data_IF_236624302433
#
_entry.id   IF_236624302433
#
_cell.length_a   1.000
_cell.length_b   1.000
_cell.length_c   1.000
_cell.angle_alpha   90.00
_cell.angle_beta   90.00
_cell.angle_gamma   90.00
#
_symmetry.space_group_name_H-M   'P 1'
#
loop_
_entity.id
_entity.type
_entity.pdbx_description
1 polymer ?
#
# COMPACT_ATOMS: atom_id res chain seq x y z
N UNK A 1 -35.10 -11.44 -4.53
CA UNK A 1 -35.09 -11.08 -5.88
C UNK A 1 -34.69 -10.00 -6.66
N UNK A 2 -33.42 -9.85 -7.50
CA UNK A 2 -32.91 -9.18 -8.02
C UNK A 2 -33.92 -7.79 -8.92
N UNK A 3 -32.98 -6.18 -7.89
CA UNK A 3 -34.26 -5.15 -8.29
C UNK A 3 -33.50 -5.09 -9.91
N UNK A 4 -34.87 -4.08 -10.62
CA UNK A 4 -34.12 -3.69 -11.94
C UNK A 4 -32.68 -2.64 -12.15
N UNK A 5 -32.33 -2.45 -11.21
CA UNK A 5 -30.95 -2.17 -11.37
C UNK A 5 -29.77 -2.85 -11.66
N UNK A 6 -30.39 -4.11 -10.72
CA UNK A 6 -29.29 -5.23 -10.95
C UNK A 6 -29.33 -5.75 -12.13
N UNK A 7 -30.49 -5.97 -12.75
CA UNK A 7 -30.73 -6.62 -13.89
C UNK A 7 -30.16 -5.73 -14.97
N UNK A 8 -30.22 -4.37 -15.17
CA UNK A 8 -29.62 -3.85 -15.88
C UNK A 8 -27.71 -3.80 -15.83
N UNK A 9 -27.50 -4.37 -14.71
CA UNK A 9 -26.03 -4.19 -14.52
C UNK A 9 -25.71 -5.90 -15.38
N UNK A 10 -26.51 -6.93 -14.86
CA UNK A 10 -25.99 -8.21 -15.17
C UNK A 10 -26.40 -8.71 -16.70
N UNK A 11 -26.92 -7.55 -17.19
CA UNK A 11 -27.21 -7.71 -18.65
C UNK A 11 -25.94 -6.78 -19.84
N UNK A 12 -24.79 -6.13 -18.90
CA UNK A 12 -23.87 -5.58 -19.40
C UNK A 12 -23.02 -7.19 -20.38
N UNK A 13 -22.27 -6.71 -21.22
CA UNK A 13 -21.44 -7.98 -22.06
C UNK A 13 -20.13 -8.01 -21.00
N UNK A 14 -19.88 -6.95 -20.07
CA UNK A 14 -19.02 -7.54 -18.83
C UNK A 14 -19.57 -8.46 -17.95
N UNK A 15 -20.44 -8.50 -17.62
CA UNK A 15 -21.14 -9.35 -16.50
C UNK A 15 -21.13 -10.29 -17.17
N UNK A 16 -21.61 -10.68 -18.77
CA UNK A 16 -21.94 -12.14 -19.09
C UNK A 16 -19.94 -12.76 -19.19
N UNK A 17 -19.49 -11.47 -19.68
CA UNK A 17 -18.07 -12.17 -19.74
C UNK A 17 -17.97 -13.18 -18.42
N UNK A 18 -18.26 -12.23 -17.05
CA UNK A 18 -17.87 -12.85 -15.80
C UNK A 18 -18.83 -14.41 -15.46
N UNK A 19 -19.84 -14.13 -15.43
CA UNK A 19 -20.77 -15.31 -15.96
C UNK A 19 -20.51 -16.77 -16.33
N UNK A 20 -20.03 -16.36 -17.91
CA UNK A 20 -19.56 -17.20 -18.73
C UNK A 20 -17.92 -17.74 -18.45
N UNK A 21 -17.20 -17.42 -17.44
CA UNK A 21 -15.91 -17.98 -17.23
C UNK A 21 -16.07 -18.67 -16.30
N UNK A 22 -17.59 -18.75 -14.94
CA UNK A 22 -17.73 -19.37 -13.93
C UNK A 22 -18.68 -21.07 -14.73
N UNK A 23 -17.65 -22.54 -13.86
CA UNK A 23 -18.54 -23.01 -14.26
C UNK A 23 -19.62 -23.32 -13.39
N UNK A 24 -20.58 -23.03 -12.86
CA UNK A 24 -21.32 -22.54 -11.91
C UNK A 24 -21.44 -21.26 -11.60
N UNK A 25 -22.18 -20.24 -12.19
CA UNK A 25 -22.53 -18.93 -12.49
C UNK A 25 -23.17 -18.56 -11.25
N UNK A 26 -22.47 -17.36 -10.29
CA UNK A 26 -23.25 -16.84 -9.10
C UNK A 26 -23.22 -15.38 -9.56
N UNK A 27 -24.49 -15.47 -9.64
CA UNK A 27 -25.12 -13.98 -9.98
C UNK A 27 -24.84 -12.90 -8.70
N UNK A 28 -24.64 -13.13 -7.70
CA UNK A 28 -24.81 -12.23 -6.75
C UNK A 28 -23.21 -11.67 -6.56
N UNK A 29 -22.47 -12.70 -6.91
CA UNK A 29 -20.61 -12.65 -6.88
C UNK A 29 -20.39 -11.64 -7.37
N UNK A 30 -20.94 -11.67 -9.32
CA UNK A 30 -21.06 -10.85 -9.81
C UNK A 30 -21.26 -9.75 -10.10
N UNK A 31 -22.49 -9.59 -9.11
CA UNK A 31 -22.96 -8.03 -9.07
C UNK A 31 -21.65 -7.41 -8.00
N UNK A 32 -21.46 -8.38 -7.23
CA UNK A 32 -20.37 -7.54 -6.16
C UNK A 32 -19.37 -6.99 -6.55
N UNK A 33 -18.85 -7.84 -7.56
CA UNK A 33 -17.62 -7.52 -8.50
C UNK A 33 -17.61 -6.08 -9.18
N UNK A 34 -18.66 -6.13 -9.75
CA UNK A 34 -19.41 -4.93 -10.74
C UNK A 34 -19.71 -3.45 -10.15
N UNK A 35 -20.06 -4.04 -8.87
CA UNK A 35 -20.11 -2.82 -7.50
C UNK A 35 -19.03 -2.29 -7.17
N UNK A 36 -18.39 -3.03 -7.17
CA UNK A 36 -16.95 -2.95 -6.90
C UNK A 36 -15.88 -2.29 -7.66
N UNK A 37 -15.96 -2.85 -8.69
CA UNK A 37 -15.34 -1.93 -9.89
C UNK A 37 -15.75 -1.00 -9.87
N UNK A 38 -17.21 -0.56 -10.64
CA UNK A 38 -17.65 0.75 -10.51
C UNK A 38 -17.37 1.67 -9.20
N UNK A 39 -17.08 1.54 -8.07
CA UNK A 39 -16.38 2.56 -6.73
C UNK A 39 -15.11 2.63 -7.21
N UNK A 40 -14.43 1.75 -7.78
CA UNK A 40 -12.68 1.72 -7.66
C UNK A 40 -12.61 2.67 -8.79
N UNK A 41 -13.31 2.90 -10.09
CA UNK A 41 -13.15 3.54 -11.54
C UNK A 41 -13.43 4.90 -11.26
N UNK A 42 -14.72 5.00 -10.31
CA UNK A 42 -14.83 6.47 -9.56
C UNK A 42 -13.72 7.48 -8.77
N UNK A 43 -12.86 6.36 -8.05
CA UNK A 43 -11.84 6.89 -7.12
C UNK A 43 -10.64 6.81 -8.50
N UNK A 44 -10.27 5.84 -9.40
CA UNK A 44 -8.72 6.28 -10.31
C UNK A 44 -9.37 7.42 -11.00
N UNK A 45 -10.72 7.97 -11.47
CA UNK A 45 -10.71 9.41 -12.15
C UNK A 45 -10.66 10.29 -11.03
N UNK A 46 -10.91 10.39 -9.88
CA UNK A 46 -10.34 11.04 -8.87
C UNK A 46 -9.05 11.25 -8.54
N UNK A 47 -8.12 9.93 -8.76
CA UNK A 47 -6.77 9.76 -9.04
C UNK A 47 -5.98 10.80 -9.67
N UNK A 48 -6.50 10.49 -11.12
CA UNK A 48 -6.35 11.31 -12.33
C UNK A 48 -6.35 12.66 -12.07
N UNK A 49 -7.67 13.45 -11.72
CA UNK A 49 -7.39 14.45 -11.38
C UNK A 49 -6.49 15.08 -10.27
N UNK A 50 -6.54 14.67 -9.12
CA UNK A 50 -5.41 14.84 -8.22
C UNK A 50 -3.91 14.87 -8.50
N UNK A 51 -3.46 13.83 -9.49
CA UNK A 51 -2.33 13.82 -10.14
C UNK A 51 -2.20 14.94 -11.55
N UNK A 52 -3.26 15.10 -11.77
CA UNK A 52 -2.92 16.61 -12.31
C UNK A 52 -2.84 17.85 -11.60
N UNK A 53 -3.46 17.82 -10.65
CA UNK A 53 -3.16 18.81 -9.73
C UNK A 53 -2.08 19.16 -8.61
N UNK A 54 -1.38 18.11 -8.69
CA UNK A 54 0.02 17.84 -8.41
C UNK A 54 1.07 18.16 -9.22
N UNK A 55 0.98 17.83 -10.52
CA UNK A 55 1.31 18.01 -11.16
C UNK A 55 1.89 19.99 -11.74
N UNK A 56 0.45 20.61 -12.18
CA UNK A 56 0.36 21.84 -12.15
C UNK A 56 0.22 22.56 -10.73
N UNK A 57 0.62 22.27 -9.80
CA UNK A 57 0.85 23.23 -8.61
C UNK A 57 2.32 22.52 -7.87
N UNK A 58 3.51 21.75 -9.12
CA UNK A 58 4.25 21.33 -8.38
C UNK A 58 4.86 20.82 -6.60
N UNK A 59 3.47 20.04 -6.67
CA UNK A 59 3.52 19.26 -5.55
C UNK A 59 4.55 18.08 -5.48
N UNK A 60 4.80 18.15 -4.28
CA UNK A 60 6.46 16.89 -4.11
C UNK A 60 5.00 15.41 -3.41
N UNK A 61 4.45 14.50 -3.89
CA UNK A 61 3.95 13.89 -2.66
C UNK A 61 4.62 12.05 -2.91
N UNK A 62 5.41 11.59 -1.75
CA UNK A 62 5.23 10.60 -1.29
C UNK A 62 4.35 9.89 -0.40
N UNK A 63 3.65 8.68 -0.72
CA UNK A 63 3.18 7.71 -0.26
C UNK A 63 3.59 6.18 -0.11
N UNK A 64 3.82 6.46 1.70
CA UNK A 64 4.18 5.02 1.82
C UNK A 64 2.86 3.88 2.18
N UNK A 65 3.23 2.56 1.93
CA UNK A 65 2.29 1.92 1.55
C UNK A 65 3.43 0.79 2.43
N UNK A 66 3.17 0.29 3.54
CA UNK A 66 3.65 -0.54 4.75
C UNK A 66 2.81 -1.54 5.07
N UNK A 67 2.92 -2.83 5.63
CA UNK A 67 1.76 -3.80 5.75
C UNK A 67 2.38 -5.42 6.29
N UNK A 68 1.82 -5.89 6.85
CA UNK A 68 2.56 -7.22 7.21
C UNK A 68 2.25 -7.77 5.53
N UNK A 69 2.89 -9.52 5.55
CA UNK A 69 3.15 -9.87 4.69
C UNK A 69 1.81 -10.66 3.78
N UNK A 70 1.76 -10.51 2.59
CA UNK A 70 0.55 -10.98 2.14
C UNK A 70 -1.05 -9.81 2.47
N UNK A 71 -1.00 -8.91 3.00
CA UNK A 71 -1.57 -7.86 3.52
C UNK A 71 -2.37 -7.00 2.23
N UNK A 72 -1.61 -7.21 0.77
CA UNK A 72 -2.16 -6.84 -0.22
C UNK A 72 -1.26 -5.34 -0.86
N UNK A 73 -0.49 -4.94 -0.34
CA UNK A 73 0.46 -3.60 -0.98
C UNK A 73 0.28 -3.95 -2.49
N UNK A 74 1.15 -4.59 -2.84
CA UNK A 74 1.51 -4.58 -4.43
C UNK A 74 0.25 -3.74 -5.18
N UNK A 75 -0.85 -5.54 -4.84
CA UNK A 75 -2.37 -4.66 -5.18
C UNK A 75 -3.13 -3.33 -5.26
N UNK A 76 -2.93 -2.94 -3.94
CA UNK A 76 -3.20 -1.69 -3.88
C UNK A 76 -2.57 -0.74 -4.35
N UNK A 77 -1.12 -0.72 -4.61
CA UNK A 77 -0.27 0.39 -5.52
C UNK A 77 -0.69 0.27 -7.45
N UNK A 78 -1.17 -0.82 -7.18
CA UNK A 78 -1.34 -1.31 -8.88
C UNK A 78 -2.70 -0.42 -8.59
N UNK A 79 -3.61 -1.45 -8.23
CA UNK A 79 -4.94 -0.19 -8.06
C UNK A 79 -4.87 0.96 -8.30
N UNK A 80 -3.95 1.80 -7.61
CA UNK A 80 -4.18 3.29 -7.71
C UNK A 80 -2.96 3.67 -8.73
N UNK A 81 -2.21 3.11 -9.51
CA UNK A 81 -1.38 3.31 -10.51
C UNK A 81 -2.04 3.07 -11.81
N UNK A 82 -2.92 2.12 -11.96
CA UNK A 82 -3.25 1.72 -13.41
C UNK A 82 -3.99 2.57 -14.35
N UNK A 83 -4.30 3.80 -13.90
CA UNK A 83 -4.55 4.56 -15.19
C UNK A 83 -4.09 6.06 -14.84
N UNK A 84 -3.23 6.48 -14.25
CA UNK A 84 -2.46 7.31 -14.10
C UNK A 84 -1.49 7.54 -15.12
N UNK A 85 -1.41 8.72 -15.21
CA UNK A 85 -0.39 9.40 -16.19
C UNK A 85 1.27 8.66 -15.50
N UNK A 86 2.29 7.96 -16.17
CA UNK A 86 3.10 7.27 -15.93
C UNK A 86 4.82 8.28 -16.04
N UNK A 87 4.07 9.33 -16.38
CA UNK A 87 5.22 10.65 -16.16
C UNK A 87 6.04 11.42 -15.26
N UNK A 88 4.50 11.29 -14.09
CA UNK A 88 4.41 12.29 -13.27
C UNK A 88 4.18 11.15 -12.11
N UNK A 89 4.65 9.65 -11.95
CA UNK A 89 4.00 8.61 -11.10
C UNK A 89 5.36 7.46 -10.92
N UNK A 90 5.64 7.18 -10.01
CA UNK A 90 6.40 6.12 -9.86
C UNK A 90 6.91 5.18 -8.93
N UNK A 91 6.85 4.08 -9.04
CA UNK A 91 6.80 2.96 -7.94
C UNK A 91 8.24 2.62 -7.17
N UNK A 92 8.46 2.83 -5.86
CA UNK A 92 9.67 2.31 -5.46
C UNK A 92 9.79 1.21 -4.57
N UNK A 93 10.17 0.47 -5.39
CA UNK A 93 10.45 -1.14 -4.45
C UNK A 93 11.97 -1.61 -4.45
N UNK A 94 12.12 -1.00 -3.43
CA UNK A 94 14.14 -1.58 -2.77
C UNK A 94 14.71 -2.98 -3.01
N UNK A 95 15.19 -3.56 -3.70
CA UNK A 95 15.63 -4.92 -2.77
C UNK A 95 16.34 -4.85 -1.59
N UNK A 96 16.81 -6.06 -0.71
CA UNK A 96 17.58 -5.89 0.26
C UNK A 96 18.96 -4.70 0.11
N UNK A 97 19.38 -4.23 1.03
CA UNK A 97 20.38 -3.11 1.27
C UNK A 97 21.76 -4.23 0.60
N UNK A 98 22.69 -3.78 -0.38
CA UNK A 98 24.09 -3.77 -0.52
C UNK A 98 24.72 -3.78 0.17
N UNK A 99 25.94 -4.62 0.41
CA UNK A 99 26.81 -4.09 1.52
C UNK A 99 27.82 -2.74 1.56
N UNK A 100 27.19 -1.90 0.38
CA UNK A 100 27.69 -0.82 0.27
C UNK A 100 26.76 0.44 0.48
N UNK A 101 25.32 -0.25 0.31
CA UNK A 101 23.96 0.24 1.48
C UNK A 101 24.14 0.67 2.59
N UNK A 102 24.54 -1.09 3.29
CA UNK A 102 24.55 -1.19 4.68
C UNK A 102 25.91 -0.06 5.28
N UNK A 103 27.07 -0.04 4.81
CA UNK A 103 27.53 0.99 5.22
C UNK A 103 27.65 2.25 5.40
N UNK A 104 26.53 2.98 4.33
CA UNK A 104 25.87 4.46 4.17
C UNK A 104 25.22 4.44 5.55
N UNK A 105 24.65 5.83 5.26
CA UNK A 105 23.69 6.12 6.58
C UNK A 105 22.39 5.70 5.67
N UNK A 106 21.93 5.06 7.36
CA UNK A 106 20.26 4.20 6.37
C UNK A 106 18.90 5.23 5.20
N UNK A 107 19.12 6.27 5.80
CA UNK A 107 18.00 6.95 5.02
C UNK A 107 18.97 7.67 3.14
N UNK A 108 20.15 7.28 2.92
CA UNK A 108 20.84 7.44 1.76
C UNK A 108 19.75 7.24 0.62
N UNK A 109 19.60 5.99 0.76
CA UNK A 109 19.27 4.83 -0.21
C UNK A 109 17.74 5.63 -0.53
N UNK A 110 17.04 5.85 0.56
CA UNK A 110 15.75 6.15 -0.04
C UNK A 110 15.90 8.21 -0.49
N UNK A 111 16.49 8.99 0.18
CA UNK A 111 16.57 10.17 0.06
C UNK A 111 16.57 10.19 -1.62
N UNK A 112 17.34 9.69 -1.93
CA UNK A 112 17.81 9.79 -3.83
C UNK A 112 16.08 9.17 -4.73
N UNK A 113 15.22 8.68 -3.95
CA UNK A 113 14.05 8.03 -4.32
C UNK A 113 12.98 8.91 -3.77
N UNK A 114 13.14 10.14 -3.10
CA UNK A 114 12.03 11.21 -2.83
C UNK A 114 11.06 11.79 -4.30
N UNK A 115 10.32 12.37 -4.02
CA UNK A 115 9.34 13.03 -4.93
C UNK A 115 10.34 13.97 -5.21
N UNK A 116 9.76 14.53 -7.02
CA UNK A 116 10.60 15.95 -7.48
C UNK A 116 8.89 16.86 -7.01
N UNK A 117 9.10 17.71 -7.79
CA UNK A 117 7.80 19.02 -7.80
C UNK A 117 7.20 18.15 -9.24
N UNK A 118 5.69 17.98 -8.79
CA UNK A 118 4.82 17.35 -9.61
C UNK A 118 4.93 15.68 -10.00
N UNK A 119 5.59 15.13 -8.99
CA UNK A 119 5.79 14.04 -8.80
C UNK A 119 4.84 13.21 -7.49
N UNK A 120 4.05 12.04 -7.87
CA UNK A 120 3.43 11.19 -7.13
C UNK A 120 4.59 10.10 -6.87
N UNK A 121 5.12 9.55 -5.70
CA UNK A 121 5.93 8.48 -5.09
C UNK A 121 5.14 7.15 -4.44
N UNK A 122 5.09 6.01 -5.03
CA UNK A 122 4.35 5.11 -4.53
C UNK A 122 5.93 4.62 -3.98
N UNK A 123 5.63 4.18 -2.81
CA UNK A 123 7.03 3.33 -1.58
C UNK A 123 5.88 2.18 -1.36
N UNK A 124 6.52 0.94 -1.94
CA UNK A 124 6.05 -0.61 -1.57
C UNK A 124 7.04 -0.63 -0.54
N UNK A 125 7.59 -1.10 0.76
CA UNK A 125 7.86 -0.70 1.63
C UNK A 125 8.51 0.68 1.78
N UNK A 126 9.33 1.01 2.88
CA UNK A 126 10.17 2.11 2.92
C UNK A 126 11.32 2.41 3.93
N UNK A 127 11.73 3.33 4.11
CA UNK A 127 13.08 3.22 5.38
C UNK A 127 12.27 2.82 6.51
N UNK A 128 10.80 2.71 6.95
CA UNK A 128 10.14 1.41 7.61
C UNK A 128 10.34 0.01 8.27
N UNK A 129 11.12 -0.42 6.96
CA UNK A 129 11.96 -1.79 7.04
C UNK A 129 12.68 -1.90 8.21
N UNK A 130 13.30 -0.47 9.01
CA UNK A 130 14.11 -1.03 10.27
C UNK A 130 13.44 -0.46 11.47
N UNK A 131 11.87 0.02 11.33
CA UNK A 131 10.72 -0.01 12.10
C UNK A 131 10.16 -1.56 12.53
N UNK A 132 10.07 -2.19 11.55
CA UNK A 132 9.68 -3.62 12.07
C UNK A 132 10.32 -4.88 11.59
N UNK A 133 10.36 -4.79 10.26
CA UNK A 133 10.96 -5.95 9.43
C UNK A 133 12.29 -6.27 9.81
N UNK A 134 13.28 -5.37 9.56
CA UNK A 134 14.61 -5.74 10.25
C UNK A 134 14.76 -6.40 11.74
N UNK A 135 13.93 -5.53 13.06
CA UNK A 135 14.26 -5.28 14.02
C UNK A 135 13.41 -7.52 14.90
N UNK A 136 12.47 -7.46 13.71
CA UNK A 136 12.14 -8.76 13.87
C UNK A 136 12.77 -9.91 13.40
N UNK A 137 13.16 -10.12 12.64
CA UNK A 137 14.30 -10.80 11.85
C UNK A 137 15.84 -10.57 12.16
N UNK A 138 16.60 -9.85 13.25
CA UNK A 138 17.36 -9.90 13.38
C UNK A 138 17.95 -8.80 11.93
N UNK A 139 17.81 -8.62 11.30
CA UNK A 139 18.38 -7.71 10.39
C UNK A 139 19.12 -6.46 10.69
N UNK A 140 18.72 -6.09 11.51
CA UNK A 140 19.63 -4.48 12.19
C UNK A 140 19.88 -4.99 13.67
N UNK A 141 20.82 -4.52 14.18
CA UNK A 141 21.29 -4.93 15.60
C UNK A 141 19.77 -3.44 16.49
N UNK A 142 19.96 -3.93 17.91
CA UNK A 142 18.90 -3.19 18.63
C UNK A 142 19.04 -1.75 18.55
N UNK A 143 20.32 -1.74 18.92
CA UNK A 143 21.38 -0.46 18.77
C UNK A 143 20.63 0.49 17.50
N UNK A 144 20.91 0.34 16.36
CA UNK A 144 20.43 0.47 15.01
C UNK A 144 18.76 0.91 15.17
N UNK A 145 18.18 -0.51 15.32
CA UNK A 145 16.51 0.14 15.62
C UNK A 145 16.68 0.96 16.53
N UNK A 146 16.90 1.53 17.73
CA UNK A 146 16.61 2.45 18.49
C UNK A 146 16.89 3.51 17.98
N UNK A 147 18.21 3.88 17.60
CA UNK A 147 18.65 5.20 16.51
C UNK A 147 17.63 5.60 15.51
N UNK A 148 17.15 4.55 14.63
CA UNK A 148 16.22 5.16 13.59
C UNK A 148 15.07 5.46 14.03
N UNK A 149 14.48 4.83 15.60
CA UNK A 149 13.08 5.57 15.70
C UNK A 149 13.01 6.74 16.29
N UNK A 150 14.27 7.21 16.59
CA UNK A 150 14.83 8.54 16.90
C UNK A 150 14.60 9.62 15.67
N UNK A 151 15.68 8.98 14.63
CA UNK A 151 16.32 9.81 13.34
C UNK A 151 15.44 10.12 12.19
N UNK A 152 13.89 9.12 12.12
CA UNK A 152 13.35 9.11 11.03
C UNK A 152 11.87 10.11 11.52
N UNK A 153 11.85 10.82 12.35
CA UNK A 153 11.09 11.85 13.01
C UNK A 153 11.45 12.75 12.89
N UNK A 154 12.63 13.33 12.67
CA UNK A 154 13.38 14.06 12.94
C UNK A 154 13.66 14.22 10.71
N UNK A 155 14.00 13.19 10.14
CA UNK A 155 13.61 13.24 8.57
C UNK A 155 12.49 13.26 7.98
N UNK A 156 11.46 12.84 8.62
CA UNK A 156 10.55 13.10 7.67
C UNK A 156 10.03 14.75 8.36
N UNK A 157 10.11 15.04 10.13
CA UNK A 157 9.94 16.91 10.04
C UNK A 157 10.44 17.99 8.55
N UNK A 158 12.05 17.21 8.06
CA UNK A 158 12.37 18.05 7.20
C UNK A 158 11.73 17.76 5.89
N UNK A 159 11.18 16.46 5.16
CA UNK A 159 10.48 16.36 4.06
C UNK A 159 9.23 17.18 4.12
N UNK A 160 8.47 17.46 5.43
CA UNK A 160 7.17 17.97 5.48
C UNK A 160 7.83 19.66 5.63
N UNK A 161 8.76 19.89 6.38
CA UNK A 161 9.44 21.66 6.14
C UNK A 161 9.43 21.65 4.74
N UNK A 162 10.19 20.69 3.68
CA UNK A 162 10.29 20.82 2.43
C UNK A 162 9.18 20.62 1.73
N UNK A 163 8.10 21.14 1.82
CA UNK A 163 6.45 21.06 1.61
C UNK A 163 6.39 19.70 0.91
N UNK A 164 6.98 18.59 1.19
CA UNK A 164 6.25 17.13 1.05
C UNK A 164 5.43 16.38 1.49
N UNK A 165 4.26 16.61 0.60
CA UNK A 165 3.26 15.27 1.57
C UNK A 165 3.75 13.90 1.34
N UNK A 166 3.33 13.27 2.68
CA UNK A 166 3.80 12.33 3.00
C UNK A 166 2.15 11.63 4.16
N UNK A 167 1.73 10.80 2.70
CA UNK A 167 0.78 9.75 3.34
C UNK A 167 1.25 8.46 3.88
N UNK A 168 0.91 8.24 5.14
CA UNK A 168 1.66 6.54 5.52
C UNK A 168 0.35 5.64 5.84
N UNK A 169 0.30 4.48 5.30
CA UNK A 169 -0.73 4.11 4.83
C UNK A 169 -0.41 2.06 5.50
N UNK A 170 -0.78 2.08 6.39
CA UNK A 170 -0.39 0.52 6.97
C UNK A 170 -1.68 -0.43 6.68
N UNK A 171 -1.42 -1.57 6.12
CA UNK A 171 -2.05 -2.38 5.91
C UNK A 171 -1.98 -3.64 6.75
N UNK A 172 -3.04 -3.58 7.72
CA UNK A 172 -3.19 -4.86 8.79
C UNK A 172 -4.10 -5.98 8.54
N UNK A 173 -3.66 -7.31 8.84
CA UNK A 173 -4.39 -8.37 8.24
C UNK A 173 -4.52 -9.33 9.59
N UNK A 174 -5.15 -9.99 9.58
CA UNK A 174 -5.32 -11.05 10.63
C UNK A 174 -4.77 -12.15 10.98
N UNK A 175 -4.39 -13.10 11.83
CA UNK A 175 -3.62 -14.20 11.90
C UNK A 175 -4.23 -15.51 10.99
N UNK A 176 -5.36 -15.35 10.96
CA UNK A 176 -6.09 -16.44 10.11
C UNK A 176 -6.20 -16.25 8.61
N UNK A 177 -6.89 -14.82 8.01
CA UNK A 177 -6.30 -14.49 6.87
C UNK A 177 -5.28 -14.45 6.30
N UNK A 178 -4.33 -13.99 7.00
CA UNK A 178 -2.59 -14.31 6.60
C UNK A 178 -2.29 -15.59 6.79
N UNK A 179 -3.11 -16.64 7.60
CA UNK A 179 -2.33 -18.22 6.77
C UNK A 179 -3.23 -18.33 5.66
N UNK A 180 -4.42 -18.25 5.10
CA UNK A 180 -5.40 -18.39 3.94
C UNK A 180 -4.28 -18.02 3.32
N UNK A 181 -4.02 -16.90 3.28
CA UNK A 181 -3.71 -16.39 1.53
C UNK A 181 -2.18 -16.81 1.52
N UNK A 182 -1.24 -17.39 2.76
CA UNK A 182 0.04 -18.00 2.15
C UNK A 182 -0.33 -19.40 1.79
N UNK A 183 -1.25 -19.74 2.41
CA UNK A 183 -1.72 -21.14 1.74
C UNK A 183 -2.36 -21.48 0.45
N UNK A 184 -3.17 -20.43 -0.24
CA UNK A 184 -3.66 -20.17 -1.82
C UNK A 184 -2.55 -19.97 -2.70
N UNK A 185 -1.51 -18.95 -1.86
CA UNK A 185 -0.19 -19.08 -3.00
C UNK A 185 0.83 -20.33 -3.00
N UNK A 186 1.04 -20.83 -2.18
CA UNK A 186 1.72 -22.03 -2.33
C UNK A 186 0.89 -22.74 -3.31
N UNK A 187 -0.31 -23.07 -3.10
CA UNK A 187 -1.32 -23.90 -4.34
C UNK A 187 -1.10 -23.02 -5.73
N UNK A 188 -0.91 -21.69 -5.70
CA UNK A 188 -0.79 -21.43 -7.13
C UNK A 188 0.47 -21.35 -7.85
N UNK A 189 0.55 -21.76 -8.53
CA UNK A 189 2.01 -21.84 -9.69
C UNK A 189 2.77 -20.54 -9.98
N UNK A 190 1.60 -19.59 -9.66
CA UNK A 190 2.18 -18.32 -11.20
C UNK A 190 2.56 -17.17 -9.78
N UNK A 191 1.95 -17.72 -8.95
CA UNK A 191 1.88 -16.81 -7.77
C UNK A 191 3.26 -17.47 -6.01
N UNK A 192 4.25 -18.45 -6.53
CA UNK A 192 4.80 -19.40 -5.49
C UNK A 192 6.28 -17.97 -5.70
N UNK A 193 6.38 -17.55 -7.04
CA UNK A 193 7.35 -16.55 -6.38
C UNK A 193 7.63 -15.38 -5.63
N UNK A 194 6.21 -14.92 -4.61
CA UNK A 194 5.96 -14.36 -3.75
C UNK A 194 6.44 -14.82 -2.94
N UNK A 195 6.40 -16.15 -2.47
CA UNK A 195 6.87 -16.42 -0.92
C UNK A 195 8.17 -16.62 -0.71
N UNK A 196 8.76 -15.52 0.15
CA UNK A 196 10.19 -15.41 0.89
C UNK A 196 10.05 -17.20 1.97
N UNK A 197 11.33 -17.23 2.62
CA UNK A 197 11.87 -17.84 4.10
C UNK A 197 11.15 -16.99 5.42
N UNK A 198 11.57 -15.29 5.17
CA UNK A 198 11.16 -14.56 5.97
C UNK A 198 9.44 -14.60 6.07
N UNK A 199 8.82 -14.98 4.83
CA UNK A 199 7.03 -14.86 4.67
C UNK A 199 6.36 -16.29 5.72
N UNK A 200 7.00 -17.06 5.84
CA UNK A 200 7.26 -18.19 6.33
C UNK A 200 7.24 -18.41 7.79
N UNK A 201 7.96 -17.61 8.17
CA UNK A 201 8.36 -17.17 10.01
C UNK A 201 7.43 -16.05 10.25
N UNK A 202 6.67 -15.66 9.29
CA UNK A 202 5.93 -14.10 9.66
C UNK A 202 4.52 -14.70 10.13
N UNK A 203 4.26 -15.61 10.04
CA UNK A 203 3.21 -16.53 10.98
C UNK A 203 3.29 -16.29 12.79
N UNK A 204 4.71 -17.39 12.86
CA UNK A 204 5.57 -17.75 13.77
C UNK A 204 5.60 -16.28 14.30
N UNK A 205 6.36 -15.95 13.58
CA UNK A 205 6.26 -14.47 14.36
C UNK A 205 5.48 -13.02 14.57
N UNK A 206 4.21 -13.52 14.33
CA UNK A 206 3.35 -12.80 14.47
C UNK A 206 3.05 -11.32 15.36
N UNK A 207 3.25 -12.03 16.44
CA UNK A 207 2.85 -11.42 17.46
C UNK A 207 3.93 -10.34 17.94
N UNK A 208 5.42 -10.91 17.79
CA UNK A 208 7.14 -10.08 17.32
C UNK A 208 6.47 -8.87 16.54
N UNK A 209 5.84 -9.16 15.58
CA UNK A 209 5.27 -8.32 14.42
C UNK A 209 4.64 -6.92 15.29
N UNK A 210 3.27 -7.53 15.44
CA UNK A 210 2.56 -6.41 16.26
C UNK A 210 2.78 -5.57 17.07
N UNK A 211 3.88 -5.80 18.05
CA UNK A 211 5.04 -5.47 19.04
C UNK A 211 5.41 -4.37 18.14
N UNK A 212 6.00 -4.34 17.31
CA UNK A 212 7.07 -3.48 16.87
C UNK A 212 6.13 -2.63 15.76
N UNK A 213 5.10 -2.78 15.51
CA UNK A 213 4.28 -1.95 14.74
C UNK A 213 3.55 -1.17 15.44
N UNK A 214 3.14 -1.55 16.70
CA UNK A 214 2.31 -0.56 17.70
C UNK A 214 3.58 0.08 18.04
N UNK A 215 4.98 -0.22 18.19
CA UNK A 215 5.65 1.11 18.76
C UNK A 215 5.88 2.39 17.67
N UNK A 216 5.70 1.63 16.36
CA UNK A 216 6.14 2.38 14.92
C UNK A 216 4.91 3.63 14.81
N UNK A 217 3.79 2.85 14.85
CA UNK A 217 2.60 3.82 15.19
C UNK A 217 2.61 5.12 16.00
N UNK A 218 2.98 4.75 17.44
CA UNK A 218 3.24 5.31 18.94
C UNK A 218 4.41 6.50 18.45
N UNK A 219 5.26 6.29 17.89
CA UNK A 219 6.47 7.27 18.28
C UNK A 219 6.54 7.82 16.66
N UNK A 220 6.37 7.72 15.60
CA UNK A 220 6.26 8.26 13.98
C UNK A 220 5.24 9.17 13.49
N UNK A 221 3.65 8.89 14.39
CA UNK A 221 2.55 9.56 14.30
C UNK A 221 3.08 11.09 14.43
N UNK A 222 3.45 11.93 13.04
CA UNK A 222 3.83 13.51 13.54
C UNK A 222 2.60 14.34 13.02
N UNK A 223 2.23 15.76 13.37
CA UNK A 223 1.38 16.29 12.74
C UNK A 223 1.72 16.43 11.62
N UNK A 224 0.90 16.26 10.12
CA UNK A 224 1.12 16.25 8.53
C UNK A 224 1.71 14.91 8.40
N UNK A 225 1.87 13.93 9.22
CA UNK A 225 2.64 12.73 8.37
C UNK A 225 1.57 11.56 9.30
N UNK A 226 0.69 11.45 9.73
CA UNK A 226 0.25 10.32 10.68
C UNK A 226 -0.31 9.44 10.26
N UNK A 227 -0.26 8.04 10.91
CA UNK A 227 -0.22 6.82 10.47
C UNK A 227 -1.64 6.29 9.93
N UNK A 228 -2.30 5.88 9.20
CA UNK A 228 -3.60 5.70 8.90
C UNK A 228 -3.38 4.22 8.33
N UNK A 229 -3.93 2.86 9.55
CA UNK A 229 -4.14 1.50 9.84
C UNK A 229 -5.32 1.18 9.06
N UNK A 230 -5.38 0.42 8.37
CA UNK A 230 -6.43 -0.09 7.32
C UNK A 230 -6.34 -1.41 7.84
N UNK A 231 -7.18 -2.34 8.29
CA UNK A 231 -7.84 -3.66 8.46
C UNK A 231 -8.25 -4.68 6.94
N UNK A 232 -7.35 -5.03 6.22
CA UNK A 232 -7.45 -5.22 4.79
C UNK A 232 -7.87 -6.83 4.48
N UNK A 233 -8.05 -8.08 5.57
CA UNK A 233 -9.09 -9.30 5.69
C UNK A 233 -9.95 -8.64 4.67
N UNK A 234 -11.20 -7.97 3.87
CA UNK A 234 -11.53 -7.77 2.54
C UNK A 234 -10.68 -6.78 1.80
N UNK A 235 -9.83 -7.10 0.81
CA UNK A 235 -9.06 -6.63 0.27
C UNK A 235 -9.64 -5.53 -0.53
N UNK A 236 -10.58 -5.87 -1.31
CA UNK A 236 -11.64 -4.94 -2.39
C UNK A 236 -12.16 -3.53 -1.38
N UNK A 237 -12.47 -3.93 -0.32
CA UNK A 237 -12.66 -2.88 0.73
C UNK A 237 -11.76 -1.77 1.04
N UNK A 238 -10.72 -2.61 1.53
CA UNK A 238 -9.31 -1.94 1.88
C UNK A 238 -8.90 -1.36 0.90
N UNK A 239 -8.77 -1.55 0.14
CA UNK A 239 -8.58 -0.71 -1.47
C UNK A 239 -8.80 0.23 -1.73
N UNK A 240 -10.51 0.51 -1.36
CA UNK A 240 -11.24 1.56 -1.56
C UNK A 240 -11.44 2.92 -0.40
N UNK A 241 -11.05 1.92 0.40
CA UNK A 241 -10.55 2.56 1.91
C UNK A 241 -9.70 3.06 1.84
N UNK A 242 -8.32 2.87 1.28
CA UNK A 242 -6.75 3.72 1.14
C UNK A 242 -6.69 4.58 -0.38
N UNK A 243 -7.26 4.10 -1.64
CA UNK A 243 -7.48 5.18 -2.25
C UNK A 243 -8.68 6.67 -1.71
N UNK A 244 -9.60 6.40 -0.93
CA UNK A 244 -10.42 7.47 -0.11
C UNK A 244 -9.24 8.18 1.01
N UNK A 245 -8.26 7.83 1.17
CA UNK A 245 -7.16 8.02 2.43
C UNK A 245 -6.23 9.46 1.92
N UNK A 246 -5.96 8.40 0.70
CA UNK A 246 -5.02 8.98 -0.34
C UNK A 246 -5.50 10.87 -0.99
N UNK A 247 -6.68 10.15 -1.47
CA UNK A 247 -7.04 11.49 -1.78
C UNK A 247 -8.26 12.43 -1.00
N UNK A 248 -8.40 12.19 0.30
CA UNK A 248 -8.43 13.51 1.44
C UNK A 248 -7.38 13.29 2.30
N UNK A 249 -6.39 13.29 1.64
CA UNK A 249 -4.89 13.68 2.59
C UNK A 249 -4.18 14.96 1.76
N UNK A 250 -4.04 13.98 0.22
CA UNK A 250 -3.64 14.98 -0.62
C UNK A 250 -4.54 16.52 -0.85
N UNK A 251 -3.97 17.90 -0.58
CA UNK A 251 -5.09 18.83 -0.89
C UNK A 251 -5.13 19.29 -2.60
N UNK A 252 -6.30 18.54 -2.87
CA UNK A 252 -6.20 18.76 -4.19
C UNK A 252 -8.02 19.26 -4.52
N UNK A 253 -8.14 20.34 -5.21
CA UNK A 253 -9.60 20.70 -5.52
C UNK A 253 -10.24 20.26 -7.50
N UNK A 254 -11.70 19.53 -7.16
CA UNK A 254 -12.34 19.45 -8.37
C UNK A 254 -12.19 20.56 -9.14
N UNK A 255 -11.72 20.51 -10.21
CA UNK A 255 -11.41 21.64 -11.24
C UNK A 255 -12.67 20.85 -12.06
#
# INVERSE_FOLDING_TARGET
MYSKKDLRKLSSSRSLELLLRQEKPNFDQVLQQLHHESKLNKLQIALNQMQSWVVHHGLRVAILIEGSEFSGRGSLIRACMEHMNPRNVRLVALDKPTTKEQSQWYFKRYIERLPEQGEVVFFDRSWYNRAVVEPVNHFCTPEQHQHFMVEVQEFEKMLLSADTILVKIHLTISKEEQQVRIEHVKENPLRRWELSIVDLNAIALYEKYQVYQKAMFKNTSLPGAAWHNIICDDKPAATLKAIKYILKTIPWEHT
#
